data_IF_532414624774
#
_entry.id   IF_532414624774
#
_cell.length_a   1.000
_cell.length_b   1.000
_cell.length_c   1.000
_cell.angle_alpha   90.00
_cell.angle_beta   90.00
_cell.angle_gamma   90.00
#
_symmetry.space_group_name_H-M   'P 1'
#
loop_
_entity.id
_entity.type
_entity.pdbx_description
1 polymer ?
#
# COMPACT_ATOMS: atom_id res chain seq x y z
N UNK A 1 -21.33 9.79 4.43
CA UNK A 1 -21.38 8.30 4.62
C UNK A 1 -23.02 8.02 5.21
N UNK A 2 -23.62 6.75 4.87
CA UNK A 2 -24.87 6.11 4.90
C UNK A 2 -24.83 4.68 5.69
N UNK A 3 -25.01 4.79 6.59
CA UNK A 3 -24.47 3.51 7.47
C UNK A 3 -25.56 2.54 7.42
N UNK A 4 -27.21 3.14 7.07
CA UNK A 4 -28.35 2.33 6.54
C UNK A 4 -28.42 1.42 5.52
N UNK A 5 -27.94 1.88 4.45
CA UNK A 5 -27.60 1.90 2.81
C UNK A 5 -26.41 1.11 2.43
N UNK A 6 -25.43 1.11 3.57
CA UNK A 6 -23.87 0.17 3.85
C UNK A 6 -24.67 -1.25 4.24
N UNK A 7 -25.53 -0.96 5.28
CA UNK A 7 -26.26 -1.98 6.26
C UNK A 7 -26.65 -3.06 4.95
N UNK A 8 -27.91 -2.31 4.38
CA UNK A 8 -28.91 -3.47 2.81
C UNK A 8 -27.67 -3.95 2.16
N UNK A 9 -26.98 -3.20 1.24
CA UNK A 9 -25.96 -2.90 0.85
C UNK A 9 -25.19 -4.93 0.83
N UNK A 10 -24.79 -4.82 2.08
CA UNK A 10 -23.98 -5.86 2.70
C UNK A 10 -24.95 -7.27 2.94
N UNK A 11 -26.35 -7.31 3.47
CA UNK A 11 -27.31 -8.10 3.91
C UNK A 11 -27.64 -8.91 2.38
N UNK A 12 -27.45 -7.81 1.34
CA UNK A 12 -27.73 -8.62 -0.46
C UNK A 12 -26.91 -9.07 -1.46
N UNK A 13 -25.57 -9.05 -0.46
CA UNK A 13 -24.08 -9.35 -1.01
C UNK A 13 -23.66 -8.73 -1.82
N UNK A 14 -23.33 -6.78 -1.81
CA UNK A 14 -22.96 -6.40 -2.75
C UNK A 14 -21.70 -5.71 -2.20
N UNK A 15 -21.76 -5.71 -1.08
CA UNK A 15 -20.78 -5.06 0.03
C UNK A 15 -20.21 -5.76 1.10
N UNK A 16 -18.74 -6.01 1.64
CA UNK A 16 -18.31 -6.70 2.31
C UNK A 16 -18.28 -5.91 3.88
N UNK A 17 -17.59 -6.66 4.70
CA UNK A 17 -17.30 -5.91 5.80
C UNK A 17 -16.00 -4.64 6.19
N UNK A 18 -16.62 -3.79 6.51
CA UNK A 18 -16.17 -2.45 6.35
C UNK A 18 -14.23 -2.29 6.77
N UNK A 19 -14.27 -1.86 5.19
CA UNK A 19 -12.57 -1.56 4.95
C UNK A 19 -12.44 -3.19 3.84
N UNK A 20 -12.51 -4.35 4.48
CA UNK A 20 -11.82 -5.34 3.12
C UNK A 20 -12.28 -5.56 2.16
N UNK A 21 -12.96 -4.41 1.54
CA UNK A 21 -13.12 -4.45 -0.16
C UNK A 21 -11.74 -3.85 -0.89
N UNK A 22 -11.50 -2.72 0.28
CA UNK A 22 -10.05 -1.65 -0.32
C UNK A 22 -8.98 -3.17 0.40
N UNK A 23 -9.38 -3.84 1.24
CA UNK A 23 -7.71 -4.39 1.22
C UNK A 23 -7.72 -5.20 0.32
N UNK A 24 -8.70 -6.21 -0.09
CA UNK A 24 -8.53 -7.01 -1.64
C UNK A 24 -8.42 -6.55 -2.65
N UNK A 25 -8.86 -5.19 -2.79
CA UNK A 25 -7.94 -4.42 -4.17
C UNK A 25 -6.51 -3.61 -4.23
N UNK A 26 -6.21 -3.37 -2.80
CA UNK A 26 -4.56 -3.53 -2.82
C UNK A 26 -4.14 -4.54 -3.38
N UNK A 27 -4.75 -5.87 -2.32
CA UNK A 27 -4.00 -6.68 -2.57
C UNK A 27 -4.03 -7.49 -3.95
N UNK A 28 -4.68 -7.45 -4.78
CA UNK A 28 -5.00 -7.25 -6.76
C UNK A 28 -4.05 -6.90 -7.00
N UNK A 29 -3.72 -5.51 -6.96
CA UNK A 29 -2.63 -4.48 -7.37
C UNK A 29 -1.59 -4.67 -7.19
N UNK A 30 -1.14 -5.54 -5.73
CA UNK A 30 0.11 -5.87 -5.46
C UNK A 30 0.26 -7.22 -6.26
N UNK A 31 -0.19 -7.98 -6.24
CA UNK A 31 -0.65 -9.44 -6.61
C UNK A 31 -0.32 -9.38 -8.20
N UNK A 32 -0.34 -8.33 -9.28
CA UNK A 32 -0.56 -8.73 -10.22
C UNK A 32 0.44 -7.37 -10.82
N UNK A 33 1.08 -6.47 -9.73
CA UNK A 33 2.34 -5.38 -10.00
C UNK A 33 1.71 -4.70 -10.98
N UNK A 34 0.39 -4.04 -10.03
CA UNK A 34 0.11 -3.18 -11.01
C UNK A 34 0.58 -1.89 -10.45
N UNK A 35 0.46 -0.48 -11.12
CA UNK A 35 0.64 1.18 -10.31
C UNK A 35 -0.08 1.38 -8.65
N UNK A 36 0.43 1.89 -8.19
CA UNK A 36 -0.70 2.06 -6.67
C UNK A 36 -1.60 2.90 -6.88
N UNK A 37 -3.50 2.73 -6.08
CA UNK A 37 -4.05 3.09 -6.77
C UNK A 37 -3.91 4.19 -6.01
N UNK A 38 -4.38 5.33 -6.93
CA UNK A 38 -4.73 7.06 -6.95
C UNK A 38 -5.45 7.40 -6.30
N UNK A 39 -6.13 7.80 -4.91
CA UNK A 39 -6.94 8.08 -4.55
C UNK A 39 -7.01 9.42 -4.24
N UNK A 40 -7.92 10.58 -4.41
CA UNK A 40 -7.95 11.89 -4.54
C UNK A 40 -9.18 12.45 -4.22
N UNK A 41 -8.96 13.41 -2.42
CA UNK A 41 -9.63 13.79 -2.17
C UNK A 41 -9.99 15.40 -2.74
N UNK A 42 -11.57 15.74 -3.49
CA UNK A 42 -12.18 16.82 -3.55
C UNK A 42 -12.84 17.20 -2.66
N UNK A 43 -13.81 18.57 -2.18
CA UNK A 43 -13.96 19.30 -1.62
C UNK A 43 -15.61 18.32 -1.63
N UNK A 44 -15.85 17.81 -3.02
CA UNK A 44 -17.31 17.19 -2.81
C UNK A 44 -17.46 15.71 -2.92
N UNK A 45 -16.24 14.67 -3.40
CA UNK A 45 -16.03 13.55 -4.14
C UNK A 45 -14.74 13.18 -3.53
N UNK A 46 -14.46 12.24 -3.57
CA UNK A 46 -13.64 11.17 -4.27
C UNK A 46 -13.23 10.28 -4.95
N UNK A 47 -12.11 10.63 -5.55
CA UNK A 47 -11.77 9.62 -6.76
C UNK A 47 -10.71 8.54 -6.88
N UNK A 48 -11.28 7.06 -6.87
CA UNK A 48 -9.93 6.06 -7.12
C UNK A 48 -9.85 6.24 -8.45
N UNK A 49 -8.53 5.90 -8.95
CA UNK A 49 -8.30 5.39 -10.04
C UNK A 49 -7.35 4.51 -9.78
N UNK A 50 -7.97 3.08 -10.57
CA UNK A 50 -6.98 2.07 -10.92
C UNK A 50 -6.50 1.81 -12.13
N UNK A 51 -4.98 1.49 -12.30
CA UNK A 51 -4.00 1.39 -13.41
C UNK A 51 -3.90 0.15 -13.62
N UNK A 52 -3.70 -0.07 -15.04
CA UNK A 52 -3.53 -0.95 -16.46
C UNK A 52 -1.83 -1.39 -15.58
N UNK A 53 -1.13 -2.90 -16.06
CA UNK A 53 -0.06 -3.14 -15.90
C UNK A 53 0.79 -1.78 -16.60
N UNK A 54 2.08 -1.32 -16.03
CA UNK A 54 2.85 -0.69 -16.19
C UNK A 54 4.20 -1.33 -15.85
N UNK A 55 5.27 -0.86 -16.64
CA UNK A 55 6.57 -1.57 -15.64
C UNK A 55 7.14 -1.06 -14.71
N UNK A 56 7.90 -0.94 -14.00
CA UNK A 56 8.50 -0.50 -12.62
C UNK A 56 9.32 0.89 -13.08
N UNK A 57 9.83 0.62 -14.55
CA UNK A 57 10.30 1.43 -14.85
C UNK A 57 9.77 3.02 -15.31
N UNK A 58 8.69 2.99 -15.52
CA UNK A 58 7.87 3.65 -15.86
C UNK A 58 7.31 4.43 -14.84
N UNK A 59 7.29 3.68 -13.39
CA UNK A 59 6.63 4.13 -12.66
C UNK A 59 7.71 5.52 -12.02
N UNK A 60 7.33 6.81 -11.80
CA UNK A 60 7.66 8.21 -11.39
C UNK A 60 7.81 7.89 -9.61
N UNK A 61 8.58 8.77 -9.17
CA UNK A 61 9.18 9.06 -7.66
C UNK A 61 7.60 8.44 -7.08
N UNK A 62 7.06 9.72 -7.04
CA UNK A 62 5.60 9.99 -6.22
C UNK A 62 4.80 8.04 -6.22
N UNK A 63 4.86 7.55 -7.93
CA UNK A 63 3.91 6.61 -7.32
C UNK A 63 4.79 5.49 -6.57
N UNK A 64 6.14 5.22 -6.96
CA UNK A 64 7.02 4.41 -6.03
C UNK A 64 6.84 4.61 -4.48
N UNK A 65 7.20 5.89 -4.14
CA UNK A 65 6.67 6.37 -2.64
C UNK A 65 5.06 5.83 -2.41
N UNK A 66 4.06 5.99 -3.23
CA UNK A 66 2.58 5.66 -2.36
C UNK A 66 2.47 4.27 -2.89
N UNK A 67 3.35 3.25 -3.86
CA UNK A 67 2.87 1.85 -3.62
C UNK A 67 3.86 1.21 -2.26
N UNK A 68 4.86 1.62 -1.97
CA UNK A 68 5.39 1.26 -0.80
C UNK A 68 4.31 1.70 0.23
N UNK A 69 4.17 2.73 0.81
CA UNK A 69 2.65 3.50 1.50
C UNK A 69 1.88 2.04 1.39
N UNK A 70 1.25 1.91 0.24
CA UNK A 70 -0.04 1.04 0.26
C UNK A 70 0.78 -0.09 0.76
N UNK A 71 1.32 -0.77 0.33
CA UNK A 71 1.96 -1.96 1.14
C UNK A 71 2.42 -1.85 2.46
N UNK A 72 2.65 -1.03 3.03
CA UNK A 72 2.95 -1.10 4.17
C UNK A 72 1.48 -0.95 4.88
N UNK A 73 0.71 -0.17 4.70
CA UNK A 73 -0.78 -0.48 4.82
C UNK A 73 -1.32 -1.96 4.78
N UNK A 74 -1.30 -2.77 3.86
CA UNK A 74 -1.69 -3.69 3.22
C UNK A 74 -1.36 -5.07 4.60
N UNK A 75 0.27 -4.61 4.21
CA UNK A 75 0.77 -5.69 5.21
C UNK A 75 0.14 -5.71 6.92
N UNK A 76 0.00 -4.65 7.31
CA UNK A 76 0.09 -3.96 9.06
C UNK A 76 -1.44 -4.32 9.40
N UNK A 77 -2.22 -4.22 8.18
CA UNK A 77 -3.71 -5.03 8.52
C UNK A 77 -3.85 -6.08 8.20
N UNK A 78 -2.99 -6.62 7.99
CA UNK A 78 -2.24 -8.42 7.97
C UNK A 78 -1.93 -8.62 9.34
N UNK A 79 -1.77 -8.24 9.80
CA UNK A 79 -1.06 -8.29 11.20
C UNK A 79 0.77 -8.73 10.66
N UNK A 80 1.06 -8.14 9.29
CA UNK A 80 2.43 -8.27 9.36
C UNK A 80 3.39 -6.83 9.16
N UNK A 81 4.24 -7.56 8.86
CA UNK A 81 5.47 -5.82 8.91
C UNK A 81 6.33 -6.09 6.90
N UNK A 82 6.24 -4.25 6.88
CA UNK A 82 7.09 -4.54 5.69
C UNK A 82 8.07 -4.16 6.19
N UNK A 83 9.29 -5.02 4.84
CA UNK A 83 10.60 -4.77 4.71
C UNK A 83 10.96 -4.68 3.49
N UNK A 84 12.44 -4.66 3.14
CA UNK A 84 13.07 -4.86 2.19
C UNK A 84 12.43 -5.49 1.07
N UNK A 85 12.75 -6.88 1.55
CA UNK A 85 12.33 -8.28 0.98
C UNK A 85 10.65 -8.55 0.39
N UNK A 86 9.70 -8.04 1.22
CA UNK A 86 8.63 -7.64 0.99
C UNK A 86 8.38 -6.49 -0.41
N UNK A 87 8.53 -5.08 -0.02
CA UNK A 87 8.64 -4.57 -0.98
C UNK A 87 9.23 -4.54 -1.99
N UNK A 88 10.30 -5.82 -2.18
CA UNK A 88 10.66 -5.51 -3.84
C UNK A 88 9.81 -7.01 -4.36
N UNK A 89 9.27 -7.93 -3.53
CA UNK A 89 8.23 -9.13 -4.40
C UNK A 89 7.01 -7.86 -4.79
N UNK A 90 6.63 -6.77 -3.81
CA UNK A 90 5.44 -6.15 -4.41
C UNK A 90 5.68 -5.12 -5.84
N UNK A 91 7.23 -4.92 -6.27
CA UNK A 91 7.07 -3.96 -6.96
C UNK A 91 8.58 -4.40 -8.28
N UNK A 92 8.01 -5.91 -8.20
CA UNK A 92 8.80 -7.15 -9.11
C UNK A 92 10.40 -6.80 -9.54
N UNK A 93 11.27 -6.46 -7.44
CA UNK A 93 12.64 -5.96 -8.02
C UNK A 93 13.33 -6.84 -7.70
N UNK A 94 14.56 -7.45 -8.93
CA UNK A 94 15.39 -9.00 -8.38
C UNK A 94 16.23 -8.50 -6.95
N UNK A 95 16.42 -9.89 -6.11
CA UNK A 95 17.33 -9.91 -5.17
C UNK A 95 18.79 -9.05 -5.26
N UNK A 96 18.97 -8.86 -6.57
CA UNK A 96 20.03 -8.51 -6.60
C UNK A 96 20.29 -6.68 -6.82
N UNK A 97 18.95 -6.42 -6.99
CA UNK A 97 18.73 -5.06 -7.26
C UNK A 97 18.10 -4.16 -6.25
N UNK A 98 18.35 -5.34 -4.77
CA UNK A 98 17.51 -5.03 -3.07
C UNK A 98 17.76 -3.10 -2.62
N UNK A 99 19.41 -2.15 -3.28
CA UNK A 99 19.55 -0.96 -3.39
C UNK A 99 18.21 -0.13 -3.62
N UNK A 100 17.54 -0.49 -4.85
CA UNK A 100 16.53 0.26 -5.38
C UNK A 100 15.69 0.17 -4.23
N UNK A 101 15.16 -1.02 -4.07
CA UNK A 101 13.89 -0.74 -2.74
C UNK A 101 14.71 0.12 -1.50
N UNK A 102 15.54 -0.05 -1.07
CA UNK A 102 16.12 0.62 -0.02
C UNK A 102 15.92 2.57 0.04
N UNK A 103 15.70 2.67 -1.76
CA UNK A 103 16.00 4.33 -1.70
C UNK A 103 14.66 4.73 -1.36
N UNK A 104 13.50 3.68 -1.90
CA UNK A 104 12.37 4.14 -2.05
C UNK A 104 11.50 4.31 -0.87
N UNK A 105 12.63 3.28 0.03
CA UNK A 105 11.88 2.96 1.34
C UNK A 105 12.10 4.54 2.47
N UNK A 106 13.53 5.06 1.85
CA UNK A 106 13.91 5.77 2.44
C UNK A 106 13.03 7.40 1.98
N UNK A 107 12.54 7.39 0.84
CA UNK A 107 12.37 8.36 0.06
C UNK A 107 11.05 8.36 0.88
N UNK A 108 9.95 7.38 1.37
CA UNK A 108 8.47 7.27 1.92
C UNK A 108 8.87 7.61 3.20
N UNK A 109 10.05 7.26 4.16
CA UNK A 109 10.44 7.71 5.36
C UNK A 109 10.65 9.06 5.37
N UNK A 110 11.30 9.82 4.46
CA UNK A 110 11.35 11.52 4.14
C UNK A 110 9.74 12.11 3.70
N UNK A 111 9.27 11.61 2.92
CA UNK A 111 7.84 11.63 3.09
C UNK A 111 6.70 11.41 3.83
N UNK A 112 7.34 11.11 5.03
CA UNK A 112 6.25 10.75 6.41
C UNK A 112 4.87 9.74 6.07
N UNK A 113 4.99 9.28 4.99
CA UNK A 113 4.48 7.60 4.66
C UNK A 113 4.75 6.69 5.50
N UNK A 114 5.54 6.19 6.10
CA UNK A 114 6.07 5.27 6.88
C UNK A 114 6.89 5.89 7.85
N UNK A 115 7.06 4.18 8.52
CA UNK A 115 8.00 4.74 10.00
C UNK A 115 8.77 3.90 10.08
N UNK A 116 9.77 3.79 10.40
CA UNK A 116 10.43 2.73 11.65
C UNK A 116 9.85 2.27 12.70
N UNK A 117 9.70 0.53 12.38
CA UNK A 117 9.08 0.24 13.87
C UNK A 117 10.15 -0.13 14.79
N UNK A 118 9.99 0.90 16.27
CA UNK A 118 10.89 0.55 17.24
C UNK A 118 11.84 -0.73 17.37
N UNK A 119 12.68 -1.50 16.77
CA UNK A 119 13.32 -2.41 16.86
C UNK A 119 13.69 -1.98 18.26
N UNK A 120 13.36 -2.35 19.65
CA UNK A 120 14.07 -3.02 20.70
C UNK A 120 14.56 -4.15 20.64
N UNK A 121 15.91 -4.09 20.10
CA UNK A 121 16.89 -5.42 20.11
C UNK A 121 16.84 -6.14 18.69
N UNK A 122 16.09 -6.41 17.58
CA UNK A 122 16.26 -6.45 16.39
C UNK A 122 16.91 -5.99 15.16
N UNK A 123 17.76 -7.03 14.92
CA UNK A 123 18.42 -6.61 13.68
C UNK A 123 18.27 -6.28 12.29
N UNK A 124 16.53 -6.44 12.44
CA UNK A 124 16.09 -6.10 11.08
C UNK A 124 14.86 -5.34 10.65
N UNK A 125 15.18 -3.77 10.14
CA UNK A 125 14.27 -3.05 9.85
C UNK A 125 13.02 -3.26 9.15
N UNK A 126 12.23 -2.92 10.01
CA UNK A 126 10.77 -3.11 9.94
C UNK A 126 10.01 -1.86 9.83
N UNK A 127 9.35 -2.04 8.46
CA UNK A 127 8.17 -0.68 8.42
C UNK A 127 6.95 -0.38 8.34
N UNK A 128 6.08 0.50 9.00
CA UNK A 128 4.80 0.63 9.66
C UNK A 128 3.97 1.76 8.64
N UNK A 129 2.82 1.45 8.40
CA UNK A 129 2.73 3.14 8.65
C UNK A 129 2.32 4.25 9.27
N UNK A 130 2.83 5.58 8.67
CA UNK A 130 3.44 6.73 9.40
C UNK A 130 2.33 7.00 10.77
N UNK A 131 1.29 6.53 10.65
CA UNK A 131 0.16 6.68 11.42
C UNK A 131 -0.46 5.36 12.35
N UNK A 132 0.21 4.27 12.43
CA UNK A 132 0.28 3.19 12.88
C UNK A 132 0.95 3.10 14.52
#
# INVERSE_FOLDING_TARGET
RNDSLADIMRRIGICEEKGSGMDKTIFYVELYQLPPIRIQLQETRTEATVFTYRKFADLNKSERVMACYQHACLRYVSNEKMNNQSLRGRLGIEDKNYPMASRIIKDALEAKMIKEENAEGNNRHNYIPYWA
#
